data_IF_965635637406
#
_entry.id   IF_965635637406
#
_cell.length_a   1.000
_cell.length_b   1.000
_cell.length_c   1.000
_cell.angle_alpha   90.00
_cell.angle_beta   90.00
_cell.angle_gamma   90.00
#
_symmetry.space_group_name_H-M   'P 1'
#
loop_
_entity.id
_entity.type
_entity.pdbx_description
1 polymer ?
#
# COMPACT_ATOMS: atom_id res chain seq x y z
N UNK A 1 -39.91 -62.56 13.93
CA UNK A 1 -40.51 -62.18 13.07
C UNK A 1 -40.15 -61.17 12.83
N UNK A 2 -39.12 -61.22 10.97
CA UNK A 2 -38.97 -60.42 10.31
C UNK A 2 -38.36 -58.79 10.63
N UNK A 3 -37.11 -58.26 10.69
CA UNK A 3 -36.41 -58.36 9.68
C UNK A 3 -36.82 -56.88 8.37
N UNK A 4 -35.83 -56.01 8.42
CA UNK A 4 -35.20 -55.29 7.42
C UNK A 4 -35.92 -54.04 7.00
N UNK A 5 -35.12 -53.11 7.35
CA UNK A 5 -34.40 -52.32 6.74
C UNK A 5 -34.87 -50.90 5.89
N UNK A 6 -33.75 -50.04 5.94
CA UNK A 6 -33.32 -48.69 5.32
C UNK A 6 -33.91 -47.42 5.75
N UNK A 7 -33.17 -46.12 5.34
CA UNK A 7 -32.37 -45.65 5.13
C UNK A 7 -32.50 -43.71 4.46
N UNK A 8 -31.93 -43.60 5.54
CA UNK A 8 -31.02 -42.29 5.28
C UNK A 8 -31.60 -41.05 4.57
N UNK A 9 -31.38 -39.45 4.98
CA UNK A 9 -30.24 -38.50 4.63
C UNK A 9 -31.19 -37.40 5.47
N UNK A 10 -30.13 -36.57 6.14
CA UNK A 10 -29.58 -35.50 5.82
C UNK A 10 -29.28 -34.61 6.91
N UNK A 11 -28.47 -33.77 6.51
CA UNK A 11 -28.04 -31.64 6.79
C UNK A 11 -28.31 -31.50 8.35
N UNK A 12 -27.30 -31.22 8.38
CA UNK A 12 -26.24 -30.18 9.55
C UNK A 12 -26.58 -28.99 9.49
N UNK A 13 -27.12 -29.16 11.20
CA UNK A 13 -27.16 -27.69 11.60
C UNK A 13 -26.26 -27.26 12.63
N UNK A 14 -25.57 -26.41 11.66
CA UNK A 14 -24.25 -25.83 12.53
C UNK A 14 -24.08 -24.63 11.49
N UNK A 15 -24.78 -23.32 11.70
CA UNK A 15 -24.02 -22.18 11.18
C UNK A 15 -25.36 -21.59 12.24
N UNK A 16 -25.79 -20.84 13.62
CA UNK A 16 -26.21 -20.16 14.15
C UNK A 16 -25.81 -20.02 15.13
N UNK A 17 -24.84 -18.95 15.47
CA UNK A 17 -24.18 -18.42 16.43
C UNK A 17 -22.81 -17.84 16.04
N UNK A 18 -22.60 -16.23 15.58
CA UNK A 18 -21.52 -15.59 15.63
C UNK A 18 -21.86 -14.30 15.11
N UNK A 19 -22.26 -13.84 15.95
CA UNK A 19 -22.52 -11.92 15.43
C UNK A 19 -21.91 -11.45 16.34
N UNK A 20 -20.74 -11.04 16.85
CA UNK A 20 -20.13 -10.13 17.52
C UNK A 20 -18.50 -9.42 17.27
N UNK A 21 -18.63 -7.86 16.41
CA UNK A 21 -17.30 -7.15 17.29
C UNK A 21 -16.32 -7.56 16.60
N UNK A 22 -15.47 -6.59 15.41
CA UNK A 22 -14.18 -6.38 15.32
C UNK A 22 -13.95 -6.12 14.02
N UNK A 23 -14.02 -4.85 13.46
CA UNK A 23 -13.77 -3.72 12.87
C UNK A 23 -11.80 -3.78 12.35
N UNK A 24 -11.67 -4.13 11.80
CA UNK A 24 -10.09 -3.66 11.46
C UNK A 24 -10.35 -3.96 9.62
N UNK A 25 -10.56 -3.14 9.18
CA UNK A 25 -10.06 -2.82 7.54
C UNK A 25 -8.38 -3.66 7.03
N UNK A 26 -8.64 -5.11 7.06
CA UNK A 26 -7.39 -5.44 5.82
C UNK A 26 -8.10 -5.73 4.81
N UNK A 27 -7.66 -4.47 4.28
CA UNK A 27 -7.55 -4.80 2.18
C UNK A 27 -6.35 -4.99 1.90
N UNK A 28 -6.38 -6.10 0.67
CA UNK A 28 -6.53 -6.44 -0.04
C UNK A 28 -4.45 -7.22 0.39
N UNK A 29 -4.93 -8.70 0.59
CA UNK A 29 -3.50 -9.84 -0.03
C UNK A 29 -3.74 -9.61 -1.13
N UNK A 30 -3.39 -9.57 -2.27
CA UNK A 30 -3.16 -9.93 -4.05
C UNK A 30 -3.43 -11.39 -4.23
N UNK A 31 -3.95 -11.74 -5.34
CA UNK A 31 -4.37 -12.62 -6.33
C UNK A 31 -3.07 -12.50 -7.28
N UNK A 32 -2.26 -13.79 -6.82
CA UNK A 32 -0.57 -14.09 -7.59
C UNK A 32 -1.02 -14.40 -8.68
N UNK A 33 -1.26 -14.25 -9.97
CA UNK A 33 -1.60 -14.89 -11.26
C UNK A 33 0.36 -15.33 -11.47
N UNK A 34 0.48 -16.31 -11.23
CA UNK A 34 1.93 -17.10 -11.61
C UNK A 34 2.10 -17.25 -13.13
N UNK A 35 2.19 -16.73 -13.89
CA UNK A 35 2.97 -17.42 -14.76
C UNK A 35 4.39 -17.17 -15.06
N UNK A 36 5.31 -18.01 -15.44
CA UNK A 36 6.49 -17.36 -15.66
C UNK A 36 7.45 -16.98 -17.39
N UNK A 37 7.86 -15.49 -17.22
CA UNK A 37 8.35 -15.22 -18.34
C UNK A 37 10.09 -14.87 -17.56
N UNK A 38 10.91 -15.43 -17.53
CA UNK A 38 12.35 -14.43 -17.58
C UNK A 38 12.87 -13.33 -16.72
N UNK A 39 13.48 -13.45 -15.70
CA UNK A 39 15.23 -12.77 -16.00
C UNK A 39 16.08 -13.62 -14.43
N UNK A 40 16.68 -14.62 -15.36
CA UNK A 40 17.41 -14.88 -14.56
C UNK A 40 18.57 -14.03 -15.13
N UNK A 41 18.72 -13.35 -15.44
CA UNK A 41 19.79 -12.42 -15.85
C UNK A 41 19.91 -11.25 -14.45
N UNK A 42 19.92 -11.46 -12.98
CA UNK A 42 21.10 -10.53 -12.28
C UNK A 42 21.04 -10.61 -10.82
N UNK A 43 21.03 -12.00 -10.71
CA UNK A 43 22.01 -12.55 -9.06
C UNK A 43 23.27 -12.11 -9.24
N UNK A 44 23.73 -10.89 -8.91
CA UNK A 44 25.23 -10.65 -9.59
C UNK A 44 25.61 -8.93 -9.41
N UNK A 45 25.03 -8.32 -8.08
CA UNK A 45 25.62 -7.31 -7.78
C UNK A 45 24.99 -6.71 -6.71
N UNK A 46 25.22 -7.37 -5.54
CA UNK A 46 24.68 -6.50 -4.20
C UNK A 46 25.26 -6.39 -2.60
N UNK A 47 26.22 -6.08 -3.51
CA UNK A 47 27.19 -5.15 -2.20
C UNK A 47 28.12 -3.64 -2.72
N UNK A 48 27.42 -3.11 -3.60
CA UNK A 48 28.09 -1.58 -3.81
C UNK A 48 26.75 -0.42 -4.05
N UNK A 49 25.92 -0.27 -3.08
CA UNK A 49 25.07 0.74 -3.49
C UNK A 49 24.53 1.52 -2.19
N UNK A 50 25.45 1.05 -1.18
CA UNK A 50 24.83 2.22 0.24
C UNK A 50 25.77 3.47 -0.20
N UNK A 51 26.60 4.01 -1.00
CA UNK A 51 27.31 5.55 -0.96
C UNK A 51 26.94 5.66 -2.86
N UNK A 52 26.06 5.48 -3.18
CA UNK A 52 25.58 5.93 -4.75
C UNK A 52 24.29 6.19 -4.74
N UNK A 53 23.17 6.52 -3.58
CA UNK A 53 21.82 7.11 -4.12
C UNK A 53 22.19 8.86 -3.33
N UNK A 54 23.66 9.28 -2.80
CA UNK A 54 24.05 10.66 -2.56
C UNK A 54 24.40 10.80 -3.95
N UNK A 55 24.60 10.46 -5.02
CA UNK A 55 25.16 10.86 -6.49
C UNK A 55 24.15 11.60 -7.70
N UNK A 56 22.80 11.39 -7.13
CA UNK A 56 21.86 11.89 -8.42
C UNK A 56 21.79 13.58 -8.10
N UNK A 57 21.92 14.35 -8.89
CA UNK A 57 21.04 15.46 -8.97
C UNK A 57 19.99 15.66 -8.74
N UNK A 58 19.17 16.45 -7.67
CA UNK A 58 17.79 16.95 -7.53
C UNK A 58 17.23 17.01 -8.50
N UNK A 59 17.69 17.97 -9.27
CA UNK A 59 16.90 18.33 -10.75
C UNK A 59 16.72 16.85 -11.37
N UNK A 60 17.33 16.03 -11.51
CA UNK A 60 17.20 14.36 -12.38
C UNK A 60 15.86 14.00 -11.45
N UNK A 61 15.69 14.09 -10.34
CA UNK A 61 14.79 13.35 -9.41
C UNK A 61 13.61 14.15 -9.88
N UNK A 62 13.42 15.54 -9.52
CA UNK A 62 12.32 16.17 -10.02
C UNK A 62 11.77 15.63 -11.41
N UNK A 63 12.67 15.47 -12.20
CA UNK A 63 12.70 15.36 -13.96
C UNK A 63 12.03 14.52 -14.33
N UNK A 64 12.63 13.07 -13.20
CA UNK A 64 11.98 11.41 -13.17
C UNK A 64 10.63 11.57 -12.21
N UNK A 65 10.47 12.62 -11.30
CA UNK A 65 8.72 12.43 -10.53
C UNK A 65 7.89 13.31 -11.67
N UNK A 66 8.17 14.25 -12.74
CA UNK A 66 7.56 14.34 -13.66
C UNK A 66 7.23 13.54 -14.53
N UNK A 67 7.98 12.87 -15.13
CA UNK A 67 7.85 11.42 -15.89
C UNK A 67 6.92 10.58 -15.28
N UNK A 68 7.23 10.14 -14.39
CA UNK A 68 6.38 8.94 -13.20
C UNK A 68 5.39 9.69 -13.57
N UNK A 69 4.19 10.77 -13.26
CA UNK A 69 3.12 11.44 -13.02
C UNK A 69 3.15 11.57 -14.30
N UNK A 70 3.51 11.80 -15.68
CA UNK A 70 2.73 11.56 -16.72
C UNK A 70 2.47 10.02 -17.38
N UNK A 71 3.51 9.20 -16.98
CA UNK A 71 3.42 7.95 -16.85
C UNK A 71 1.59 7.40 -16.57
N UNK A 72 1.14 8.18 -15.37
CA UNK A 72 -0.35 7.45 -15.03
C UNK A 72 -1.21 8.22 -16.07
N UNK A 73 -0.85 8.71 -17.14
CA UNK A 73 -1.80 9.08 -17.90
C UNK A 73 -2.29 8.04 -18.79
N UNK A 74 -1.51 6.84 -19.56
CA UNK A 74 -2.14 5.59 -20.23
C UNK A 74 -3.07 4.73 -18.84
N UNK A 75 -3.02 5.20 -17.53
CA UNK A 75 -3.68 4.30 -17.19
C UNK A 75 -5.10 5.07 -16.73
N UNK A 76 -5.21 6.37 -16.27
CA UNK A 76 -6.10 6.93 -16.57
C UNK A 76 -6.81 7.14 -17.59
N UNK A 77 -6.52 6.94 -18.96
CA UNK A 77 -7.19 6.48 -20.05
C UNK A 77 -7.77 5.37 -19.97
N UNK A 78 -7.04 4.23 -19.61
CA UNK A 78 -7.79 2.59 -19.81
C UNK A 78 -8.78 3.03 -18.74
N UNK A 79 -8.68 3.61 -17.82
CA UNK A 79 -9.75 3.64 -16.37
C UNK A 79 -10.42 4.33 -17.17
N UNK A 80 -10.48 5.29 -17.63
CA UNK A 80 -11.72 5.94 -18.30
C UNK A 80 -12.51 5.21 -18.83
N UNK A 81 -11.74 4.79 -20.22
CA UNK A 81 -12.57 3.74 -21.28
C UNK A 81 -13.00 2.73 -20.08
N UNK A 82 -12.60 1.83 -19.41
CA UNK A 82 -13.73 1.30 -18.63
C UNK A 82 -14.76 1.62 -18.00
N UNK A 83 -14.67 2.84 -17.49
CA UNK A 83 -15.85 3.64 -16.67
C UNK A 83 -16.87 3.87 -17.99
N UNK A 84 -16.63 4.36 -19.27
CA UNK A 84 -17.20 4.47 -19.98
C UNK A 84 -18.32 3.57 -20.63
N UNK A 85 -17.22 2.01 -20.97
CA UNK A 85 -18.05 0.93 -21.16
C UNK A 85 -18.82 0.81 -19.87
N UNK A 86 -18.90 0.53 -18.64
CA UNK A 86 -19.89 0.45 -17.61
C UNK A 86 -21.29 1.66 -17.84
N UNK A 87 -20.72 2.70 -18.42
CA UNK A 87 -22.28 3.47 -18.60
C UNK A 87 -22.63 3.16 -19.64
N UNK A 88 -22.45 2.57 -20.62
CA UNK A 88 -23.12 2.41 -21.83
C UNK A 88 -23.67 0.85 -21.47
N UNK A 89 -23.44 0.40 -20.71
CA UNK A 89 -23.75 -1.33 -20.17
C UNK A 89 -25.04 -0.88 -19.27
N UNK A 90 -24.74 0.00 -18.13
CA UNK A 90 -25.93 0.67 -17.16
C UNK A 90 -26.70 0.81 -18.23
N UNK A 91 -27.00 2.20 -19.22
CA UNK A 91 -27.99 2.41 -20.03
C UNK A 91 -28.63 1.15 -21.32
N UNK A 92 -27.69 0.40 -21.44
CA UNK A 92 -28.67 -1.03 -21.88
C UNK A 92 -29.13 -1.80 -21.13
N UNK A 93 -28.93 -1.62 -19.94
CA UNK A 93 -29.61 -2.78 -18.88
C UNK A 93 -31.25 -1.90 -18.63
N UNK A 94 -30.96 -0.28 -18.31
CA UNK A 94 -31.97 0.28 -17.84
C UNK A 94 -33.34 0.79 -19.12
N UNK A 95 -32.81 -0.09 -20.41
CA UNK A 95 -33.43 -0.09 -21.53
C UNK A 95 -33.91 -1.38 -21.35
N UNK A 96 -34.00 -2.45 -21.15
CA UNK A 96 -34.16 -3.76 -21.18
C UNK A 96 -34.75 -3.85 -20.03
N UNK A 97 -34.87 -3.61 -18.74
CA UNK A 97 -35.52 -3.78 -17.94
C UNK A 97 -37.09 -2.76 -18.11
N UNK A 98 -36.44 -1.82 -19.00
CA UNK A 98 -37.87 -0.79 -19.05
C UNK A 98 -38.88 -1.67 -20.00
N UNK A 99 -38.23 -2.47 -20.97
CA UNK A 99 -39.10 -2.97 -21.98
C UNK A 99 -39.39 -4.26 -21.37
N UNK A 100 -38.80 -4.90 -20.49
CA UNK A 100 -39.48 -6.41 -19.69
C UNK A 100 -40.34 -5.60 -18.93
N UNK A 101 -40.61 -4.36 -18.29
CA UNK A 101 -41.43 -3.89 -17.32
C UNK A 101 -42.71 -3.36 -18.54
N UNK A 102 -42.70 -2.77 -19.33
CA UNK A 102 -43.49 -2.75 -20.57
C UNK A 102 -44.42 -4.24 -20.97
N UNK A 103 -43.75 -5.01 -21.26
CA UNK A 103 -44.33 -6.37 -21.45
C UNK A 103 -44.93 -7.13 -20.27
N UNK A 104 -44.76 -7.22 -18.96
CA UNK A 104 -45.18 -7.08 -17.89
C UNK A 104 -46.37 -6.81 -17.37
N UNK A 105 -46.35 -5.48 -17.72
CA UNK A 105 -47.61 -4.37 -17.11
C UNK A 105 -48.47 -5.07 -17.91
N UNK A 106 -48.26 -4.53 -19.76
CA UNK A 106 -49.55 -5.43 -20.90
C UNK A 106 -49.84 -7.23 -20.47
N UNK A 107 -49.03 -7.72 -19.79
CA UNK A 107 -49.20 -9.48 -19.34
C UNK A 107 -50.14 -9.58 -18.50
N UNK A 108 -50.36 -8.57 -17.47
CA UNK A 108 -50.87 -8.20 -15.85
C UNK A 108 -52.20 -7.78 -16.47
N UNK A 109 -52.37 -6.84 -16.97
CA UNK A 109 -53.56 -6.67 -18.04
C UNK A 109 -54.43 -7.50 -18.58
N UNK A 110 -53.65 -8.56 -19.17
CA UNK A 110 -54.38 -9.38 -19.95
C UNK A 110 -54.74 -10.20 -19.30
N UNK A 111 -53.64 -10.72 -18.42
CA UNK A 111 -54.74 -11.63 -17.29
C UNK A 111 -55.74 -11.00 -16.32
N UNK A 112 -55.53 -10.11 -15.95
CA UNK A 112 -56.62 -9.42 -15.11
C UNK A 112 -57.92 -9.92 -15.94
N UNK A 113 -57.98 -9.19 -16.97
CA UNK A 113 -59.18 -9.40 -17.90
C UNK A 113 -59.73 -10.74 -18.01
N UNK A 114 -58.62 -11.58 -18.03
CA UNK A 114 -59.32 -13.14 -18.40
C UNK A 114 -59.44 -13.65 -16.98
N UNK A 115 -58.81 -13.19 -16.17
CA UNK A 115 -59.76 -13.15 -14.74
C UNK A 115 -61.23 -12.96 -14.47
N UNK A 116 -61.15 -11.79 -14.54
CA UNK A 116 -62.61 -11.01 -14.62
C UNK A 116 -63.43 -11.83 -15.57
N UNK A 117 -63.22 -11.79 -16.76
CA UNK A 117 -64.32 -12.59 -17.81
C UNK A 117 -64.71 -13.95 -16.58
N UNK A 118 -63.67 -14.24 -16.69
CA UNK A 118 -63.69 -15.77 -16.27
C UNK A 118 -64.62 -15.95 -14.43
N UNK A 119 -64.74 -14.72 -14.30
CA UNK A 119 -65.64 -14.66 -12.57
C UNK A 119 -67.10 -14.35 -12.76
N UNK A 120 -67.33 -13.93 -14.68
CA UNK A 120 -68.55 -13.56 -14.46
C UNK A 120 -69.67 -15.19 -15.05
N UNK A 121 -68.57 -16.02 -15.12
CA UNK A 121 -69.28 -17.34 -15.43
C UNK A 121 -69.88 -17.72 -16.74
N UNK A 122 -69.74 -16.82 -17.96
CA UNK A 122 -70.18 -17.16 -19.55
C UNK A 122 -69.90 -18.13 -19.63
N UNK A 123 -71.06 -19.08 -20.23
CA UNK A 123 -70.80 -20.23 -21.29
C UNK A 123 -69.55 -20.21 -22.63
N UNK A 124 -69.76 -19.30 -22.95
CA UNK A 124 -68.52 -19.11 -24.32
C UNK A 124 -67.98 -17.40 -24.28
N UNK A 125 -66.67 -17.56 -24.16
CA UNK A 125 -65.54 -16.20 -24.61
C UNK A 125 -65.22 -15.62 -25.54
N UNK A 126 -65.21 -14.84 -26.30
CA UNK A 126 -64.98 -14.17 -27.29
C UNK A 126 -63.49 -13.24 -27.46
N UNK A 127 -62.44 -13.68 -28.53
CA UNK A 127 -61.64 -12.57 -27.78
C UNK A 127 -61.11 -13.13 -29.53
N UNK A 128 -60.43 -11.78 -29.98
CA UNK A 128 -60.02 -11.27 -31.49
C UNK A 128 -60.61 -12.48 -32.82
N UNK A 129 -61.89 -12.37 -32.27
CA UNK A 129 -63.27 -12.82 -33.32
C UNK A 129 -62.96 -13.99 -33.29
N UNK A 130 -62.91 -14.85 -32.27
CA UNK A 130 -62.66 -16.41 -31.75
C UNK A 130 -63.58 -16.99 -30.74
N UNK A 131 -64.47 -17.76 -30.29
CA UNK A 131 -65.07 -18.28 -29.67
C UNK A 131 -64.35 -19.39 -28.37
N UNK A 132 -64.25 -19.24 -27.43
CA UNK A 132 -63.57 -20.24 -26.94
C UNK A 132 -64.74 -20.79 -25.54
N UNK A 133 -64.24 -21.65 -24.98
CA UNK A 133 -64.60 -22.34 -24.35
C UNK A 133 -63.97 -21.96 -22.57
N UNK A 134 -65.09 -21.89 -21.21
CA UNK A 134 -64.03 -21.85 -20.21
C UNK A 134 -63.13 -22.81 -19.40
N UNK A 135 -63.17 -23.91 -20.18
CA UNK A 135 -61.84 -24.52 -19.96
C UNK A 135 -60.68 -24.30 -21.00
N UNK A 136 -60.69 -24.03 -22.00
CA UNK A 136 -59.52 -23.23 -22.80
C UNK A 136 -59.43 -21.97 -22.29
N UNK A 137 -60.36 -21.19 -21.86
CA UNK A 137 -59.61 -19.82 -20.98
C UNK A 137 -59.22 -20.28 -20.06
N UNK A 138 -59.70 -21.06 -19.21
CA UNK A 138 -58.71 -21.02 -18.08
C UNK A 138 -56.78 -21.76 -18.18
N UNK A 139 -56.99 -22.68 -18.90
CA UNK A 139 -55.69 -23.00 -19.14
C UNK A 139 -54.74 -22.06 -20.03
N UNK A 140 -55.43 -21.34 -20.95
CA UNK A 140 -54.40 -20.10 -21.19
C UNK A 140 -54.20 -18.99 -20.48
N UNK A 141 -54.93 -19.05 -19.32
CA UNK A 141 -54.62 -18.27 -18.52
C UNK A 141 -53.57 -18.73 -17.02
N UNK A 142 -53.75 -19.74 -17.32
CA UNK A 142 -52.49 -20.53 -16.42
C UNK A 142 -51.59 -20.76 -17.14
N UNK A 143 -51.27 -20.76 -18.15
CA UNK A 143 -50.35 -20.39 -18.76
C UNK A 143 -49.36 -19.32 -19.25
N UNK A 144 -50.45 -18.14 -18.99
CA UNK A 144 -49.83 -16.56 -18.94
C UNK A 144 -49.58 -16.34 -17.81
N UNK A 145 -49.94 -17.11 -16.50
CA UNK A 145 -49.82 -16.50 -15.64
C UNK A 145 -48.41 -17.11 -15.26
N UNK A 146 -48.07 -18.44 -15.13
CA UNK A 146 -46.88 -18.92 -15.10
C UNK A 146 -45.93 -17.71 -16.19
N UNK A 147 -45.53 -17.53 -17.23
CA UNK A 147 -44.84 -16.94 -17.90
C UNK A 147 -44.96 -15.71 -17.30
N UNK A 148 -46.33 -15.04 -16.96
CA UNK A 148 -46.12 -13.46 -15.90
C UNK A 148 -44.91 -13.76 -14.42
N UNK A 149 -45.46 -14.56 -14.27
CA UNK A 149 -44.45 -15.33 -12.37
C UNK A 149 -42.81 -15.19 -13.43
N UNK A 150 -42.85 -15.70 -14.37
CA UNK A 150 -41.37 -16.00 -14.68
C UNK A 150 -40.66 -14.50 -15.17
N UNK A 151 -41.40 -13.96 -15.88
CA UNK A 151 -40.77 -12.25 -16.33
C UNK A 151 -40.59 -11.47 -15.47
N UNK A 152 -41.29 -11.68 -14.05
CA UNK A 152 -41.47 -10.82 -12.66
C UNK A 152 -40.12 -11.05 -12.45
N UNK A 153 -39.59 -12.15 -12.33
CA UNK A 153 -38.57 -12.75 -11.46
C UNK A 153 -36.89 -11.67 -12.42
N UNK A 154 -37.41 -12.17 -13.61
CA UNK A 154 -36.53 -11.63 -14.42
C UNK A 154 -36.07 -10.18 -14.17
N UNK A 155 -37.34 -9.46 -14.65
CA UNK A 155 -37.34 -8.16 -14.22
C UNK A 155 -36.39 -7.60 -12.87
N UNK A 156 -36.97 -8.43 -11.86
CA UNK A 156 -36.64 -8.36 -10.11
C UNK A 156 -35.17 -8.55 -10.19
N UNK A 157 -34.45 -9.44 -11.04
CA UNK A 157 -33.31 -9.92 -11.25
C UNK A 157 -32.56 -8.48 -12.16
N UNK A 158 -33.06 -7.98 -12.96
CA UNK A 158 -32.35 -6.91 -13.91
C UNK A 158 -32.49 -6.09 -12.84
N UNK A 159 -33.30 -5.32 -12.35
CA UNK A 159 -33.58 -4.47 -11.17
C UNK A 159 -32.39 -4.53 -10.29
N UNK A 160 -31.95 -5.78 -9.50
CA UNK A 160 -30.98 -5.59 -8.54
C UNK A 160 -29.45 -5.80 -9.56
N UNK A 161 -29.52 -6.30 -11.07
CA UNK A 161 -28.43 -6.31 -11.58
C UNK A 161 -27.72 -4.41 -12.01
N UNK A 162 -29.45 -3.88 -12.19
CA UNK A 162 -28.98 -2.34 -12.23
C UNK A 162 -28.28 -1.78 -11.32
N UNK A 163 -29.08 -1.78 -10.56
CA UNK A 163 -28.86 -1.30 -8.76
C UNK A 163 -27.38 -1.26 -9.10
N UNK A 164 -26.79 -2.59 -8.40
CA UNK A 164 -25.50 -2.91 -8.66
C UNK A 164 -24.36 -2.25 -9.19
N UNK A 165 -24.57 -2.51 -10.77
CA UNK A 165 -23.80 -1.76 -11.98
C UNK A 165 -23.89 -0.57 -11.34
N UNK A 166 -24.83 0.42 -11.03
CA UNK A 166 -24.94 1.94 -11.11
C UNK A 166 -23.91 2.46 -9.66
N UNK A 167 -24.27 1.54 -8.61
CA UNK A 167 -23.37 1.39 -7.48
C UNK A 167 -22.19 1.62 -7.63
N UNK A 168 -21.52 0.37 -8.71
CA UNK A 168 -20.46 -0.02 -8.88
C UNK A 168 -19.43 0.94 -9.30
N UNK A 169 -20.37 1.41 -10.60
CA UNK A 169 -19.94 2.61 -11.82
C UNK A 169 -19.97 4.14 -10.92
N UNK A 170 -20.94 4.49 -9.55
CA UNK A 170 -20.19 5.38 -9.14
C UNK A 170 -19.10 5.39 -8.21
N UNK A 171 -18.66 4.17 -7.35
CA UNK A 171 -17.75 4.36 -6.90
C UNK A 171 -16.50 3.99 -7.08
N UNK A 172 -16.59 3.73 -8.84
CA UNK A 172 -15.61 3.90 -9.89
C UNK A 172 -15.31 5.18 -10.30
N UNK A 173 -16.22 5.87 -10.25
CA UNK A 173 -15.94 7.18 -10.57
C UNK A 173 -15.49 8.12 -10.01
N UNK A 174 -15.91 8.04 -8.59
CA UNK A 174 -15.37 8.76 -7.15
C UNK A 174 -14.12 8.16 -7.35
N UNK A 175 -13.26 7.20 -7.32
CA UNK A 175 -12.29 6.60 -7.82
C UNK A 175 -11.43 7.54 -8.46
N UNK A 176 -11.87 7.47 -9.52
CA UNK A 176 -11.11 8.06 -10.72
C UNK A 176 -11.05 9.61 -10.73
N UNK A 177 -11.98 10.26 -9.63
CA UNK A 177 -12.31 11.78 -9.37
C UNK A 177 -11.16 11.99 -8.18
N UNK A 178 -10.79 11.35 -7.09
CA UNK A 178 -9.71 11.06 -6.54
C UNK A 178 -8.03 10.98 -7.09
N UNK A 179 -8.51 10.24 -7.99
CA UNK A 179 -7.02 9.72 -8.76
C UNK A 179 -6.50 10.84 -9.54
N UNK A 180 -7.00 12.01 -10.32
CA UNK A 180 -7.47 13.03 -10.98
C UNK A 180 -6.72 13.93 -9.91
N UNK A 181 -7.70 14.33 -9.04
CA UNK A 181 -7.05 15.12 -7.83
C UNK A 181 -5.51 14.72 -7.36
N UNK A 182 -5.07 13.85 -6.67
CA UNK A 182 -4.18 13.47 -6.63
C UNK A 182 -3.20 13.37 -7.62
N UNK A 183 -3.18 12.95 -8.84
CA UNK A 183 -2.55 13.68 -9.72
C UNK A 183 -1.96 15.14 -10.11
N UNK A 184 -3.11 15.98 -10.32
CA UNK A 184 -3.04 17.60 -9.99
C UNK A 184 -1.57 18.11 -9.11
N UNK A 185 -2.17 17.52 -7.45
CA UNK A 185 -1.74 17.64 -6.40
C UNK A 185 -0.14 17.23 -6.45
N UNK A 186 0.18 16.16 -6.92
CA UNK A 186 1.93 15.77 -7.46
C UNK A 186 2.57 16.47 -8.28
N UNK A 187 1.07 17.35 -9.35
CA UNK A 187 2.10 18.16 -10.30
C UNK A 187 2.62 19.50 -9.84
N UNK A 188 1.23 20.21 -8.65
CA UNK A 188 1.96 20.97 -7.85
C UNK A 188 2.98 21.20 -7.25
N UNK A 189 2.58 20.02 -6.47
CA UNK A 189 4.07 19.63 -5.68
C UNK A 189 4.97 19.27 -6.23
N UNK A 190 5.80 18.83 -7.30
CA UNK A 190 6.96 18.89 -8.02
C UNK A 190 6.98 20.27 -8.67
N UNK A 191 6.07 20.86 -8.96
CA UNK A 191 6.73 22.89 -9.34
C UNK A 191 7.11 23.35 -8.32
N UNK A 192 6.12 22.91 -7.17
CA UNK A 192 6.86 24.03 -5.69
C UNK A 192 8.24 23.55 -5.36
N UNK A 193 8.55 22.15 -5.42
CA UNK A 193 10.14 21.69 -5.00
C UNK A 193 10.85 22.39 -6.21
N UNK A 194 10.82 22.23 -7.30
CA UNK A 194 11.65 22.70 -8.24
C UNK A 194 12.01 24.44 -7.82
N UNK A 195 10.88 24.72 -8.09
CA UNK A 195 11.12 26.80 -7.27
C UNK A 195 11.94 26.90 -5.97
N UNK A 196 11.70 25.99 -5.64
CA UNK A 196 13.01 25.55 -4.00
C UNK A 196 13.66 25.39 -4.34
N UNK A 197 14.33 24.19 -5.44
CA UNK A 197 15.58 24.06 -5.58
C UNK A 197 16.53 25.62 -6.60
N UNK A 198 15.78 25.59 -7.47
CA UNK A 198 16.22 27.28 -8.03
C UNK A 198 16.52 28.31 -7.25
N UNK A 199 15.79 28.63 -6.07
CA UNK A 199 16.12 29.27 -4.96
C UNK A 199 17.41 29.46 -4.49
N UNK A 200 17.31 27.54 -3.66
CA UNK A 200 18.61 27.39 -3.22
C UNK A 200 20.00 27.80 -4.13
N UNK A 201 19.79 27.45 -5.63
CA UNK A 201 20.81 27.46 -6.41
C UNK A 201 21.04 28.77 -6.43
N UNK A 202 20.32 29.76 -6.98
CA UNK A 202 20.50 31.45 -6.58
C UNK A 202 21.31 31.66 -5.37
N UNK A 203 20.84 31.06 -4.25
CA UNK A 203 21.44 31.54 -2.73
C UNK A 203 22.32 31.12 -2.65
N UNK A 204 23.08 29.57 -3.28
CA UNK A 204 24.60 29.25 -3.49
C UNK A 204 25.64 30.11 -4.05
N UNK A 205 25.02 30.46 -5.57
CA UNK A 205 25.73 30.88 -6.17
C UNK A 205 26.18 32.73 -5.51
N UNK A 206 24.64 33.53 -4.93
CA UNK A 206 24.98 34.13 -3.83
C UNK A 206 26.30 34.24 -2.93
N UNK A 207 26.12 33.07 -2.52
CA UNK A 207 26.92 32.90 -1.37
C UNK A 207 28.51 32.28 -1.89
N UNK A 208 28.46 32.20 -2.91
CA UNK A 208 29.76 32.34 -3.43
C UNK A 208 30.89 33.17 -4.31
N UNK A 209 30.29 34.27 -4.17
CA UNK A 209 30.39 35.46 -3.92
C UNK A 209 31.25 35.80 -2.61
N UNK A 210 32.52 35.96 -2.62
CA UNK A 210 33.46 36.23 -0.98
C UNK A 210 33.56 35.40 0.62
N UNK A 211 34.25 34.28 0.25
CA UNK A 211 34.90 34.15 1.49
C UNK A 211 36.13 33.53 0.56
N UNK A 212 37.01 34.02 0.60
CA UNK A 212 38.42 33.65 0.95
C UNK A 212 39.21 32.98 1.34
N UNK A 213 38.82 31.56 1.59
CA UNK A 213 39.66 30.68 2.73
C UNK A 213 40.56 30.32 2.25
N UNK A 214 41.69 30.84 1.22
CA UNK A 214 43.23 30.60 1.06
C UNK A 214 44.02 31.57 2.53
N UNK A 215 43.68 32.64 3.17
CA UNK A 215 44.16 32.89 4.56
C UNK A 215 44.13 31.47 5.60
N UNK A 216 42.90 31.25 5.12
CA UNK A 216 42.63 30.14 6.81
C UNK A 216 43.47 28.87 6.49
N UNK A 217 43.69 29.06 5.03
CA UNK A 217 44.09 27.52 4.68
C UNK A 217 46.01 27.70 5.00
N UNK A 218 46.42 28.74 4.41
CA UNK A 218 48.02 29.28 4.55
C UNK A 218 48.31 29.22 6.09
N UNK A 219 47.13 29.59 7.24
CA UNK A 219 47.18 29.98 8.65
C UNK A 219 46.95 28.73 9.42
N UNK A 220 46.60 27.67 9.00
CA UNK A 220 46.40 26.27 9.34
C UNK A 220 48.00 25.31 9.28
N UNK A 221 48.40 26.09 7.72
CA UNK A 221 49.70 25.37 7.26
C UNK A 221 51.34 25.41 8.04
N UNK A 222 50.94 27.26 8.52
CA UNK A 222 52.15 27.48 9.05
C UNK A 222 51.89 26.89 10.97
N UNK A 223 50.63 27.06 11.24
CA UNK A 223 50.66 26.49 12.69
C UNK A 223 51.03 24.68 12.61
N UNK A 224 50.47 24.03 11.43
CA UNK A 224 51.46 22.48 11.33
C UNK A 224 52.76 23.07 11.69
N UNK A 225 53.55 23.66 10.82
CA UNK A 225 54.82 23.56 10.72
C UNK A 225 55.28 24.26 11.71
N UNK A 226 55.20 25.06 12.88
CA UNK A 226 55.13 25.94 13.68
C UNK A 226 55.14 24.29 14.96
N UNK A 227 53.95 23.94 14.87
CA UNK A 227 53.77 22.73 16.07
C UNK A 227 54.98 21.57 15.54
N UNK A 228 55.21 21.08 14.33
CA UNK A 228 56.29 20.01 14.40
C UNK A 228 57.38 20.70 14.44
N UNK A 229 58.34 21.72 14.45
CA UNK A 229 59.16 22.73 14.97
C UNK A 229 59.43 22.54 16.87
N UNK A 230 58.45 22.87 17.01
CA UNK A 230 58.37 22.62 18.83
C UNK A 230 58.69 20.98 19.07
N UNK A 231 58.33 20.19 18.22
CA UNK A 231 58.10 19.15 18.50
C UNK A 231 59.53 18.46 18.24
N UNK A 232 60.09 18.91 17.39
CA UNK A 232 61.75 18.15 17.20
C UNK A 232 62.74 19.08 18.35
N UNK A 233 62.70 20.36 18.42
CA UNK A 233 63.11 20.89 19.82
C UNK A 233 63.14 20.31 21.06
N UNK A 234 61.84 19.82 21.54
CA UNK A 234 61.53 18.98 22.50
C UNK A 234 62.37 17.90 22.76
N UNK A 235 62.10 16.96 21.51
CA UNK A 235 62.98 15.74 21.27
C UNK A 235 64.31 16.19 21.20
N UNK A 236 65.10 17.51 20.57
CA UNK A 236 66.33 17.65 20.74
C UNK A 236 66.97 17.70 22.38
N UNK A 237 65.99 18.43 23.01
CA UNK A 237 66.14 18.89 24.45
C UNK A 237 66.12 17.46 25.32
N UNK A 238 65.57 16.37 24.84
CA UNK A 238 65.58 14.97 25.59
C UNK A 238 66.80 14.17 25.21
N UNK A 239 67.14 14.78 24.19
CA UNK A 239 68.29 14.12 23.34
C UNK A 239 69.75 14.32 23.86
N UNK A 240 69.88 15.89 24.10
CA UNK A 240 70.77 16.07 24.85
C UNK A 240 71.06 15.72 26.49
N UNK A 241 70.33 15.67 27.21
CA UNK A 241 70.33 14.90 28.15
C UNK A 241 70.43 13.26 28.30
N UNK A 242 70.65 12.70 27.57
CA UNK A 242 70.50 11.28 27.70
C UNK A 242 72.35 10.60 27.09
N UNK A 243 73.20 11.37 26.65
CA UNK A 243 74.49 10.86 26.32
C UNK A 243 75.77 11.98 27.12
N UNK A 244 75.60 11.89 28.50
CA UNK A 244 77.14 12.07 28.92
C UNK A 244 77.00 11.38 30.43
N UNK A 245 77.65 10.00 30.55
CA UNK A 245 78.41 10.36 32.11
C UNK A 245 78.34 9.09 32.90
N UNK A 246 78.51 7.83 32.14
CA UNK A 246 79.17 6.35 32.69
C UNK A 246 79.33 6.47 34.25
N UNK A 247 78.71 5.02 34.18
CA UNK A 247 79.60 3.52 35.63
C UNK A 247 77.98 3.16 36.57
N UNK A 248 78.03 2.54 36.54
CA UNK A 248 76.86 1.34 36.63
C UNK A 248 77.07 1.26 38.25
N UNK A 249 76.36 1.03 38.90
CA UNK A 249 76.51 -0.47 40.21
C UNK A 249 74.81 -0.62 41.09
N UNK A 250 75.12 -1.82 41.23
CA UNK A 250 74.04 -2.38 41.91
C UNK A 250 72.43 -3.12 41.37
N UNK A 251 72.80 -4.16 40.60
CA UNK A 251 71.79 -5.31 41.11
C UNK A 251 70.99 -5.72 42.16
N UNK A 252 69.52 -5.98 42.63
CA UNK A 252 69.38 -7.36 41.20
C UNK A 252 67.91 -7.43 41.22
N UNK A 253 67.62 -8.50 40.25
CA UNK A 253 66.56 -9.60 40.02
C UNK A 253 64.60 -9.18 40.43
N UNK A 254 64.11 -9.57 38.87
CA UNK A 254 63.43 -9.95 38.41
C UNK A 254 62.78 -11.30 39.74
N UNK A 255 61.80 -11.16 40.12
CA UNK A 255 61.19 -12.81 40.34
C UNK A 255 59.28 -12.05 40.33
N UNK A 256 58.47 -12.96 39.26
CA UNK A 256 56.71 -12.77 39.48
C UNK A 256 56.37 -11.87 38.04
N UNK A 257 57.09 -11.93 37.42
CA UNK A 257 56.61 -11.72 35.77
C UNK A 257 55.11 -12.80 35.58
N UNK A 258 55.30 -13.82 35.65
CA UNK A 258 54.49 -14.90 35.50
C UNK A 258 53.06 -14.83 36.65
N UNK A 259 52.80 -14.21 37.63
CA UNK A 259 51.42 -13.80 38.20
C UNK A 259 51.02 -13.01 37.48
N UNK A 260 51.57 -11.85 37.41
CA UNK A 260 51.09 -10.64 36.29
C UNK A 260 49.93 -11.04 35.02
N UNK A 261 51.03 -11.93 34.49
CA UNK A 261 50.52 -12.28 32.82
C UNK A 261 49.41 -12.93 33.10
N UNK A 262 49.07 -13.99 34.19
CA UNK A 262 47.66 -14.72 34.59
C UNK A 262 46.72 -13.76 35.33
N UNK A 263 46.99 -12.36 36.10
CA UNK A 263 45.91 -11.85 36.29
C UNK A 263 45.27 -10.95 35.51
N UNK A 264 46.13 -10.47 34.43
CA UNK A 264 45.41 -10.17 33.33
C UNK A 264 44.60 -10.52 32.39
N UNK A 265 44.59 -11.85 32.14
CA UNK A 265 44.39 -12.78 30.91
C UNK A 265 42.61 -12.96 31.83
N UNK A 266 43.08 -13.16 32.48
CA UNK A 266 41.48 -14.03 33.19
C UNK A 266 40.49 -12.42 33.72
N UNK A 267 40.66 -11.31 33.82
CA UNK A 267 40.00 -10.20 33.58
C UNK A 267 39.36 -9.38 32.49
N UNK A 268 40.04 -10.37 30.99
CA UNK A 268 39.50 -10.39 29.73
C UNK A 268 38.21 -10.90 29.00
N UNK A 269 38.20 -11.62 29.88
CA UNK A 269 37.21 -12.98 28.94
C UNK A 269 35.63 -13.08 30.36
N UNK A 270 35.11 -12.04 31.13
CA UNK A 270 33.56 -12.31 31.64
C UNK A 270 33.04 -11.24 31.65
N UNK A 271 32.50 -11.15 30.63
CA UNK A 271 31.64 -9.67 30.11
C UNK A 271 29.80 -9.67 30.86
N UNK A 272 30.03 -8.70 30.95
CA UNK A 272 28.53 -8.46 31.54
C UNK A 272 27.88 -7.62 32.34
N UNK A 273 27.48 -6.69 32.74
CA UNK A 273 27.01 -5.76 33.47
C UNK A 273 27.03 -4.48 33.12
N UNK A 274 25.69 -3.72 32.03
CA UNK A 274 24.51 -3.21 32.65
C UNK A 274 24.25 -2.13 33.49
N UNK A 275 23.23 -1.36 33.40
CA UNK A 275 22.39 -0.97 33.73
C UNK A 275 22.88 0.30 35.04
N UNK A 276 22.55 1.81 34.55
CA UNK A 276 21.73 2.56 35.38
C UNK A 276 22.36 3.65 36.18
N UNK A 277 22.26 4.63 35.93
CA UNK A 277 22.21 5.52 36.81
C UNK A 277 21.32 5.94 37.59
N UNK A 278 21.28 6.34 38.84
CA UNK A 278 20.57 7.14 39.45
C UNK A 278 21.24 7.48 40.77
N UNK A 279 21.16 8.47 41.32
CA UNK A 279 20.92 9.75 42.20
C UNK A 279 20.59 9.17 43.42
N UNK A 280 20.56 10.01 44.57
CA UNK A 280 21.00 10.70 45.34
C UNK A 280 20.84 11.17 46.17
N UNK A 281 21.45 12.31 47.18
CA UNK A 281 21.54 12.91 48.56
C UNK A 281 22.31 12.41 49.43
N UNK A 282 22.62 13.63 50.00
CA UNK A 282 23.01 14.37 51.93
C UNK A 282 23.82 12.86 52.51
N UNK A 283 24.28 13.14 53.48
CA UNK A 283 24.45 14.60 54.19
C UNK A 283 25.96 14.81 54.87
N UNK A 284 26.74 15.90 55.47
CA UNK A 284 27.01 16.39 56.68
C UNK A 284 28.26 16.18 57.18
N UNK A 285 29.27 16.45 57.64
CA UNK A 285 29.92 16.94 58.63
C UNK A 285 31.49 17.31 59.03
N UNK A 286 31.11 18.60 59.01
CA UNK A 286 32.58 19.26 60.08
C UNK A 286 33.86 19.33 59.30
N UNK A 287 34.50 20.55 59.43
CA UNK A 287 35.25 21.60 59.90
C UNK A 287 35.47 23.12 58.84
#
# INVERSE_FOLDING_TARGET
MRDSRHFKIGETNMLRKLFLAGTTFALLSGITLATPIGSYVRCGWNYMTDSASDAVPLEWELKRARQMIADLQPEIQNNARRIAKEKIEVVRLEKQLAETDTRLAKAQSEIERLSDDLRDDSRTYSYGGKTYTSVQVKSDLSNRFKRFKTRQQTSDKLQKMLSARQASLRAASERMDAMLDARRQLEVEVENLQARLGALRVAQTSSQLNLDDSALSRSRELLDEIAMRIDVEEETMNVDVEYFGEIDLEEPSDENLLEDISAYMDGLNGAGSNALVSIDLSEDSSL
#
